data_IF_843534086655
#
_entry.id   IF_843534086655
#
_cell.length_a   1.000
_cell.length_b   1.000
_cell.length_c   1.000
_cell.angle_alpha   90.00
_cell.angle_beta   90.00
_cell.angle_gamma   90.00
#
_symmetry.space_group_name_H-M   'P 1'
#
loop_
_entity.id
_entity.type
_entity.pdbx_description
1 polymer ?
#
# COMPACT_ATOMS: atom_id res chain seq x y z
N UNK A 1 12.03 11.76 19.34
CA UNK A 1 12.23 13.16 18.74
C UNK A 1 12.31 13.06 16.94
N UNK A 2 12.78 11.65 16.15
CA UNK A 2 12.65 11.10 14.78
C UNK A 2 10.97 11.29 14.30
N UNK A 3 10.40 10.74 14.83
CA UNK A 3 8.49 10.64 14.66
C UNK A 3 8.39 12.42 13.94
N UNK A 4 8.26 13.25 14.88
CA UNK A 4 8.16 14.61 14.59
C UNK A 4 9.05 15.13 13.79
N UNK A 5 10.47 14.42 13.17
CA UNK A 5 11.14 15.38 12.31
C UNK A 5 10.66 14.56 10.67
N UNK A 6 10.01 13.37 10.39
CA UNK A 6 9.60 13.09 9.14
C UNK A 6 7.76 13.43 9.06
N UNK A 7 7.28 13.78 9.98
CA UNK A 7 5.85 14.42 10.17
C UNK A 7 6.27 15.61 9.68
N UNK A 8 7.04 16.74 10.20
CA UNK A 8 7.16 18.05 9.32
C UNK A 8 7.72 18.03 8.19
N UNK A 9 8.52 17.04 7.55
CA UNK A 9 9.38 17.35 6.01
C UNK A 9 7.76 16.44 5.04
N UNK A 10 7.08 15.91 5.56
CA UNK A 10 6.24 15.44 4.79
C UNK A 10 4.78 16.33 4.85
N UNK A 11 4.60 17.18 5.74
CA UNK A 11 3.48 18.16 5.29
C UNK A 11 4.51 19.69 4.89
N UNK A 12 5.50 19.47 4.39
CA UNK A 12 5.81 20.86 3.86
C UNK A 12 6.37 20.62 2.85
N UNK A 13 6.76 19.44 2.22
CA UNK A 13 6.33 18.67 0.73
C UNK A 13 5.37 18.91 0.10
N UNK A 14 4.22 18.64 0.83
CA UNK A 14 3.23 18.39 1.01
C UNK A 14 2.54 19.91 0.24
N UNK A 15 2.65 21.11 1.11
CA UNK A 15 2.51 22.55 1.09
C UNK A 15 3.09 23.09 0.04
N UNK A 16 4.51 22.77 -0.25
CA UNK A 16 5.36 23.04 -1.44
C UNK A 16 4.76 22.48 -3.15
N UNK A 17 4.06 21.45 -2.59
CA UNK A 17 3.49 20.56 -4.36
C UNK A 17 2.18 21.98 -4.71
N UNK A 18 1.48 21.88 -3.19
CA UNK A 18 -0.14 22.59 -3.80
C UNK A 18 0.38 23.68 -4.14
N UNK A 19 1.24 24.68 -3.55
CA UNK A 19 1.72 26.32 -4.06
C UNK A 19 2.33 26.85 -5.28
N UNK A 20 2.49 25.07 -6.06
CA UNK A 20 2.78 25.13 -7.73
C UNK A 20 1.84 24.94 -8.21
N UNK A 21 0.89 24.17 -7.82
CA UNK A 21 -0.12 23.87 -8.43
C UNK A 21 -1.41 25.40 -8.64
N UNK A 22 -1.43 25.80 -7.35
CA UNK A 22 -2.36 27.41 -7.54
C UNK A 22 -1.14 27.94 -8.83
N UNK A 23 -0.14 27.48 -8.46
CA UNK A 23 0.52 28.95 -9.70
C UNK A 23 0.66 28.81 -11.19
N UNK A 24 0.33 27.38 -11.64
CA UNK A 24 0.73 26.60 -12.59
C UNK A 24 -0.76 26.85 -13.51
N UNK A 25 -1.74 26.55 -12.46
CA UNK A 25 -3.38 27.22 -12.86
C UNK A 25 -3.59 28.06 -13.01
N UNK A 26 -2.89 29.71 -13.27
CA UNK A 26 -2.63 30.67 -13.20
C UNK A 26 -1.89 31.11 -14.13
N UNK A 27 -0.89 30.61 -14.50
CA UNK A 27 -0.16 30.75 -15.95
C UNK A 27 -0.24 30.16 -17.01
N UNK A 28 -1.10 28.92 -17.42
CA UNK A 28 -1.63 28.57 -18.48
C UNK A 28 -2.25 29.39 -18.53
N UNK A 29 -3.36 29.98 -17.96
CA UNK A 29 -4.36 30.97 -18.40
C UNK A 29 -3.89 31.78 -19.14
N UNK A 30 -2.81 32.45 -19.28
CA UNK A 30 -2.36 33.42 -20.00
C UNK A 30 -1.83 33.10 -21.37
N UNK A 31 -1.81 32.43 -21.57
CA UNK A 31 -1.36 32.07 -22.63
C UNK A 31 -1.96 31.10 -24.48
N UNK A 32 -3.43 31.06 -23.66
CA UNK A 32 -4.31 30.01 -24.77
C UNK A 32 -5.83 31.09 -24.49
N UNK A 33 -6.54 32.46 -24.90
CA UNK A 33 -7.60 33.08 -24.38
C UNK A 33 -8.61 32.50 -24.60
N UNK A 34 -8.99 31.14 -23.71
CA UNK A 34 -10.26 30.50 -23.34
C UNK A 34 -10.41 31.07 -22.28
N UNK A 35 -11.52 31.58 -22.44
CA UNK A 35 -12.23 32.50 -21.03
C UNK A 35 -13.45 30.88 -20.12
N UNK A 36 -12.52 29.81 -19.69
CA UNK A 36 -13.37 28.87 -18.71
C UNK A 36 -14.03 30.05 -17.23
N UNK A 37 -15.20 29.86 -17.01
CA UNK A 37 -15.72 30.29 -15.64
C UNK A 37 -15.57 30.04 -15.16
N UNK A 38 -16.06 30.73 -13.51
CA UNK A 38 -15.59 30.15 -12.56
C UNK A 38 -15.25 28.82 -12.03
N UNK A 39 -16.38 27.57 -12.92
CA UNK A 39 -16.14 26.32 -12.07
C UNK A 39 -14.77 25.43 -11.80
N UNK A 40 -13.85 25.64 -12.79
CA UNK A 40 -12.56 25.23 -12.51
C UNK A 40 -12.04 25.50 -11.11
N UNK A 41 -11.99 26.82 -10.65
CA UNK A 41 -11.25 27.43 -9.62
C UNK A 41 -11.82 26.72 -8.61
N UNK A 42 -13.17 26.58 -7.85
CA UNK A 42 -13.84 26.05 -7.44
C UNK A 42 -13.74 24.86 -6.89
N UNK A 43 -13.77 23.78 -7.74
CA UNK A 43 -13.11 22.46 -7.55
C UNK A 43 -12.15 22.09 -6.78
N UNK A 44 -10.75 22.76 -7.27
CA UNK A 44 -9.23 22.90 -6.62
C UNK A 44 -9.67 23.41 -5.18
N UNK A 45 -10.56 24.70 -4.99
CA UNK A 45 -10.75 24.94 -3.70
C UNK A 45 -11.26 23.91 -2.59
N UNK A 46 -12.29 23.44 -3.30
CA UNK A 46 -12.91 22.29 -2.47
C UNK A 46 -12.26 21.53 -2.22
N UNK A 47 -11.25 20.73 -3.16
CA UNK A 47 -10.36 19.54 -2.75
C UNK A 47 -9.42 19.86 -1.42
N UNK A 48 -9.13 21.46 -1.22
CA UNK A 48 -8.36 21.88 -0.65
C UNK A 48 -9.36 21.94 0.63
N UNK A 49 -10.65 22.64 0.58
CA UNK A 49 -11.18 22.88 1.51
C UNK A 49 -11.36 21.31 2.72
N UNK A 50 -11.43 20.42 2.06
CA UNK A 50 -11.72 18.99 2.35
C UNK A 50 -10.64 18.76 2.72
N UNK A 51 -9.48 18.75 2.67
CA UNK A 51 -8.22 18.65 3.84
C UNK A 51 -7.94 19.03 4.85
N UNK A 52 -8.95 20.37 5.52
CA UNK A 52 -8.74 20.77 6.70
C UNK A 52 -9.45 20.03 7.41
N UNK A 53 -9.73 18.69 7.14
CA UNK A 53 -10.54 17.89 8.81
C UNK A 53 -9.24 17.56 9.85
N UNK A 54 -9.45 18.20 10.67
CA UNK A 54 -8.71 17.81 12.22
C UNK A 54 -8.22 16.34 12.29
N UNK A 55 -6.92 16.34 11.87
CA UNK A 55 -5.78 15.10 12.21
C UNK A 55 -6.11 14.49 13.04
N UNK A 56 -7.41 13.78 13.54
CA UNK A 56 -7.58 12.65 14.24
C UNK A 56 -6.98 11.42 13.52
N UNK A 57 -6.20 10.92 14.24
CA UNK A 57 -5.49 9.79 13.40
C UNK A 57 -6.59 8.52 13.07
N UNK A 58 -6.68 7.80 11.99
CA UNK A 58 -7.56 7.36 11.42
C UNK A 58 -7.69 5.86 12.29
N UNK A 59 -9.04 5.22 12.55
CA UNK A 59 -9.03 4.20 12.98
C UNK A 59 -9.11 3.26 12.65
N UNK A 60 -8.90 2.03 12.35
CA UNK A 60 -8.98 1.03 11.75
C UNK A 60 -9.47 -0.55 11.82
N UNK A 61 -10.11 -1.26 11.09
CA UNK A 61 -10.82 -2.48 11.07
C UNK A 61 -10.35 -3.41 9.65
N UNK A 62 -9.68 -5.05 10.43
CA UNK A 62 -9.09 -5.70 9.31
C UNK A 62 -9.55 -6.44 9.00
N UNK A 63 -9.84 -6.97 7.86
CA UNK A 63 -10.23 -8.01 7.14
C UNK A 63 -9.44 -8.91 6.38
N UNK A 64 -9.49 -10.06 7.29
CA UNK A 64 -9.22 -11.42 6.39
C UNK A 64 -9.62 -12.50 5.74
N UNK A 65 -9.59 -12.32 4.48
CA UNK A 65 -9.92 -13.46 3.70
C UNK A 65 -9.11 -14.46 3.74
N UNK A 66 -9.84 -16.03 4.19
CA UNK A 66 -8.62 -17.02 4.11
C UNK A 66 -8.64 -17.58 2.56
N UNK A 67 -9.47 -17.35 2.02
CA UNK A 67 -9.25 -18.29 0.57
C UNK A 67 -8.92 -17.48 -0.38
N UNK A 68 -9.56 -16.51 -0.27
CA UNK A 68 -8.55 -15.50 -1.42
C UNK A 68 -7.05 -14.68 -0.91
N UNK A 69 -7.10 -15.24 0.36
CA UNK A 69 -5.28 -15.01 0.60
C UNK A 69 -5.50 -13.15 0.46
N UNK A 70 -5.83 -12.31 1.22
CA UNK A 70 -6.08 -11.09 1.04
C UNK A 70 -6.77 -10.41 2.44
N UNK A 71 -5.77 -9.59 2.68
CA UNK A 71 -5.84 -8.67 3.96
C UNK A 71 -6.36 -7.17 3.17
N UNK A 72 -7.80 -6.47 3.77
CA UNK A 72 -8.25 -5.55 3.29
C UNK A 72 -8.54 -4.78 4.61
N UNK A 73 -7.93 -3.36 4.51
CA UNK A 73 -7.66 -2.79 5.91
C UNK A 73 -8.99 -1.57 5.49
N UNK A 74 -9.77 -1.17 6.11
CA UNK A 74 -11.13 0.06 5.71
C UNK A 74 -10.76 0.61 7.21
N UNK A 75 -10.98 2.10 7.14
CA UNK A 75 -11.60 3.40 8.13
C UNK A 75 -12.74 3.46 7.64
N UNK A 76 -13.70 4.28 8.80
CA UNK A 76 -14.78 4.93 8.92
C UNK A 76 -15.32 5.67 7.59
N UNK A 77 -16.31 5.54 7.33
CA UNK A 77 -17.24 6.40 6.42
C UNK A 77 -17.79 7.31 7.24
N UNK A 78 -18.79 8.48 6.72
CA UNK A 78 -19.33 9.37 7.11
C UNK A 78 -20.49 9.44 8.12
N UNK A 79 -20.70 8.07 8.34
CA UNK A 79 -21.69 7.52 9.38
C UNK A 79 -21.25 6.76 10.42
N UNK A 80 -19.74 6.92 10.25
CA UNK A 80 -18.95 6.28 11.41
C UNK A 80 -18.82 4.42 11.59
N UNK A 81 -18.92 3.98 10.08
CA UNK A 81 -19.23 2.79 9.88
C UNK A 81 -17.94 1.80 9.16
N UNK A 82 -17.14 1.01 9.57
CA UNK A 82 -15.85 0.76 8.92
C UNK A 82 -16.26 -0.36 7.02
N UNK A 83 -16.69 0.82 6.53
CA UNK A 83 -16.74 0.56 4.68
C UNK A 83 -16.38 0.83 3.60
N UNK A 84 -14.94 2.12 4.12
CA UNK A 84 -13.96 2.57 3.04
C UNK A 84 -12.83 2.05 3.16
N UNK A 85 -12.43 1.75 1.96
CA UNK A 85 -11.13 0.56 1.88
C UNK A 85 -9.89 1.22 1.78
N UNK A 86 -9.39 1.08 2.59
CA UNK A 86 -7.83 2.05 2.76
C UNK A 86 -6.65 1.20 1.54
N UNK A 87 -6.52 -0.04 1.74
CA UNK A 87 -5.28 -0.50 1.12
C UNK A 87 -5.61 -2.33 1.65
N UNK A 88 -4.97 -3.08 0.17
CA UNK A 88 -5.24 -4.19 0.20
C UNK A 88 -3.81 -4.99 0.61
N UNK A 89 -3.44 -6.12 0.85
CA UNK A 89 -2.40 -6.71 0.97
C UNK A 89 -2.85 -8.32 0.21
N UNK A 90 -1.35 -8.75 -0.09
CA UNK A 90 -2.00 -10.47 -0.93
C UNK A 90 -0.70 -10.60 1.27
N UNK A 91 -1.44 -12.39 1.50
CA UNK A 91 -1.22 -13.09 2.94
C UNK A 91 -0.79 -14.35 2.72
N UNK A 92 -0.64 -15.32 3.33
CA UNK A 92 -0.94 -16.41 3.36
C UNK A 92 -1.48 -16.69 4.60
N UNK A 93 -2.58 -17.65 4.57
CA UNK A 93 -3.42 -18.01 5.90
C UNK A 93 -2.84 -19.60 5.89
N UNK A 94 -3.35 -20.21 6.97
CA UNK A 94 -3.35 -21.14 7.46
C UNK A 94 -3.24 -22.16 6.60
N UNK A 95 -2.74 -23.29 5.95
CA UNK A 95 -3.05 -24.27 4.98
C UNK A 95 -4.02 -25.39 5.72
N UNK A 96 -4.96 -26.47 4.92
CA UNK A 96 -5.14 -27.67 5.08
C UNK A 96 -5.21 -28.56 6.80
N UNK A 97 -5.80 -28.75 7.61
CA UNK A 97 -5.34 -28.80 8.85
C UNK A 97 -4.84 -27.93 10.16
N UNK A 98 -4.37 -26.71 9.15
CA UNK A 98 -3.99 -26.05 10.38
C UNK A 98 -4.39 -24.08 9.77
N UNK A 99 -5.71 -24.34 9.78
CA UNK A 99 -6.77 -23.28 9.01
C UNK A 99 -6.38 -22.24 10.41
N UNK A 100 -6.27 -21.01 9.47
CA UNK A 100 -6.24 -19.51 10.32
C UNK A 100 -8.12 -19.73 10.80
N UNK A 101 -8.18 -19.20 12.19
CA UNK A 101 -9.39 -19.56 12.81
C UNK A 101 -10.20 -18.56 12.22
N UNK A 102 -11.77 -18.53 12.14
CA UNK A 102 -12.93 -17.95 11.46
C UNK A 102 -13.54 -16.25 12.39
N UNK A 103 -13.88 -15.91 12.45
CA UNK A 103 -14.35 -14.98 13.78
C UNK A 103 -14.14 -13.48 13.62
N UNK A 104 -14.69 -13.20 14.82
CA UNK A 104 -13.94 -11.87 15.28
C UNK A 104 -13.52 -11.41 16.64
N UNK A 105 -11.71 -10.79 16.11
CA UNK A 105 -10.91 -10.70 17.22
C UNK A 105 -10.56 -9.54 17.31
N UNK A 106 -9.43 -8.99 18.47
CA UNK A 106 -9.06 -7.67 18.03
C UNK A 106 -7.23 -8.16 18.75
N UNK A 107 -6.21 -7.41 17.92
CA UNK A 107 -5.01 -6.97 17.87
C UNK A 107 -4.70 -6.61 20.25
N UNK A 108 -3.85 -7.33 20.32
CA UNK A 108 -3.35 -7.66 21.47
C UNK A 108 -1.82 -7.46 21.82
N UNK A 109 -0.66 -7.86 20.97
CA UNK A 109 0.76 -7.76 21.91
C UNK A 109 1.34 -7.61 20.17
N UNK A 110 2.55 -6.70 19.94
CA UNK A 110 3.12 -5.88 19.15
C UNK A 110 4.67 -6.42 19.36
N UNK A 111 4.88 -7.44 18.54
CA UNK A 111 6.63 -7.67 18.53
C UNK A 111 7.45 -7.47 17.30
N UNK A 112 8.37 -6.78 17.35
CA UNK A 112 9.77 -6.83 16.21
C UNK A 112 10.48 -8.03 16.00
N UNK A 113 10.35 -8.62 16.67
CA UNK A 113 10.79 -10.18 16.26
C UNK A 113 10.06 -11.26 17.31
N UNK A 114 9.57 -12.43 16.72
CA UNK A 114 8.99 -13.12 17.56
C UNK A 114 9.21 -14.46 17.12
N UNK A 115 9.77 -15.48 17.99
CA UNK A 115 9.80 -17.02 17.85
C UNK A 115 8.10 -17.69 17.74
N UNK A 116 7.98 -18.14 16.93
CA UNK A 116 7.09 -19.21 16.33
C UNK A 116 7.53 -20.31 16.61
N UNK A 117 6.32 -21.67 16.52
CA UNK A 117 5.79 -22.30 17.06
C UNK A 117 6.82 -23.77 16.19
N UNK A 118 7.06 -23.12 15.18
CA UNK A 118 8.03 -24.23 14.66
C UNK A 118 9.45 -23.63 14.24
N UNK A 119 10.08 -22.97 15.47
CA UNK A 119 11.54 -22.64 15.57
C UNK A 119 11.55 -21.52 15.01
N UNK A 120 11.16 -21.07 13.51
CA UNK A 120 11.06 -19.92 12.57
C UNK A 120 11.16 -18.19 13.67
N UNK A 121 11.61 -17.52 12.94
CA UNK A 121 10.73 -15.85 13.70
C UNK A 121 10.00 -15.17 12.52
N UNK A 122 9.20 -14.62 12.48
CA UNK A 122 8.48 -13.44 12.23
C UNK A 122 8.80 -12.39 12.86
N UNK A 123 9.05 -11.27 11.72
CA UNK A 123 9.41 -9.88 12.29
C UNK A 123 8.42 -8.91 11.86
N UNK A 124 7.85 -8.18 12.66
CA UNK A 124 6.87 -7.38 13.05
C UNK A 124 5.49 -8.12 13.49
N UNK A 125 5.36 -8.83 14.04
CA UNK A 125 4.30 -9.96 14.96
C UNK A 125 3.54 -9.26 15.70
N UNK A 126 1.88 -9.40 14.86
CA UNK A 126 1.18 -8.85 15.99
C UNK A 126 0.01 -9.90 16.13
N UNK A 127 -0.35 -9.79 17.27
CA UNK A 127 -1.08 -10.94 17.87
C UNK A 127 -2.38 -10.81 18.08
N UNK A 128 -3.20 -11.38 17.49
CA UNK A 128 -4.92 -11.32 17.16
C UNK A 128 -5.58 -12.32 18.04
N UNK A 129 -5.11 -13.63 18.08
CA UNK A 129 -5.83 -14.62 18.78
C UNK A 129 -5.03 -15.55 18.82
N UNK A 130 -5.19 -16.00 20.79
CA UNK A 130 -4.38 -16.74 21.02
C UNK A 130 -2.71 -17.01 20.35
N UNK A 131 -2.23 -18.15 19.64
CA UNK A 131 -1.37 -18.51 19.47
C UNK A 131 -1.13 -17.72 17.58
N UNK A 132 -2.35 -17.26 17.33
CA UNK A 132 -2.15 -16.97 15.43
C UNK A 132 -2.03 -15.01 15.66
N UNK A 133 -1.17 -14.93 14.52
CA UNK A 133 -0.48 -13.46 14.57
C UNK A 133 -0.64 -13.06 12.88
N UNK A 134 -0.37 -11.81 12.78
CA UNK A 134 0.04 -11.16 11.52
C UNK A 134 1.61 -11.20 11.89
N UNK A 135 2.42 -11.74 11.01
CA UNK A 135 3.64 -11.67 10.82
C UNK A 135 4.25 -11.69 9.44
N UNK A 136 5.62 -11.13 9.50
CA UNK A 136 6.11 -11.24 8.05
C UNK A 136 6.53 -13.23 7.44
N UNK A 137 6.76 -12.67 6.51
CA UNK A 137 6.93 -14.38 6.16
C UNK A 137 8.22 -14.70 6.81
N UNK A 138 8.30 -16.32 7.22
CA UNK A 138 9.57 -16.57 8.82
C UNK A 138 11.01 -16.53 8.06
N UNK A 139 11.50 -16.13 9.10
CA UNK A 139 13.37 -16.16 9.11
C UNK A 139 13.36 -16.74 9.76
N UNK A 140 14.77 -17.69 9.35
CA UNK A 140 15.57 -18.60 10.03
C UNK A 140 15.78 -18.68 11.43
N UNK A 141 16.51 -16.65 11.58
CA UNK A 141 16.74 -16.57 12.81
C UNK A 141 16.13 -14.65 13.03
N UNK A 142 16.35 -14.44 14.26
CA UNK A 142 15.87 -13.10 14.36
C UNK A 142 16.55 -12.19 13.47
N UNK A 143 17.26 -12.57 12.47
CA UNK A 143 18.06 -11.17 11.57
C UNK A 143 17.33 -11.23 10.16
N UNK A 144 17.44 -10.10 9.88
CA UNK A 144 16.79 -9.24 8.53
C UNK A 144 17.19 -9.95 7.40
N UNK A 145 18.51 -10.83 7.28
CA UNK A 145 19.32 -11.09 6.34
C UNK A 145 18.83 -12.75 6.46
N UNK A 146 18.21 -12.81 6.78
CA UNK A 146 18.17 -14.76 7.25
C UNK A 146 16.83 -15.10 6.50
N UNK A 147 15.63 -14.94 5.90
CA UNK A 147 14.75 -15.22 5.68
C UNK A 147 14.65 -16.42 4.72
N UNK A 148 13.26 -16.74 5.13
CA UNK A 148 13.16 -18.09 4.65
C UNK A 148 12.24 -17.92 3.18
N UNK A 149 13.70 -17.51 2.07
CA UNK A 149 13.17 -17.29 0.95
C UNK A 149 11.81 -17.97 0.07
N UNK A 150 12.15 -19.63 0.50
CA UNK A 150 11.15 -20.27 -0.08
C UNK A 150 9.75 -20.36 0.06
N UNK A 151 9.67 -19.58 1.21
CA UNK A 151 8.20 -19.19 1.67
C UNK A 151 7.73 -17.81 1.63
N UNK A 152 8.47 -16.90 1.35
CA UNK A 152 8.25 -15.68 0.55
C UNK A 152 7.34 -15.76 -0.76
N UNK A 153 7.51 -17.09 -1.78
CA UNK A 153 7.41 -17.66 -3.05
C UNK A 153 5.69 -17.70 -2.84
N UNK A 154 5.30 -18.37 -1.46
CA UNK A 154 4.09 -19.25 -1.15
C UNK A 154 3.34 -17.96 -1.03
N UNK A 155 3.62 -16.51 -0.91
CA UNK A 155 2.60 -15.44 -0.72
C UNK A 155 1.58 -15.52 -1.46
N UNK A 156 0.27 -15.13 -1.02
CA UNK A 156 -0.67 -15.23 -1.98
C UNK A 156 -1.43 -16.62 -1.95
N UNK A 157 -0.65 -17.48 -1.09
CA UNK A 157 -1.02 -18.97 -1.08
C UNK A 157 -1.38 -19.37 0.30
N UNK A 158 -2.39 -20.37 0.66
CA UNK A 158 -2.11 -20.81 1.99
C UNK A 158 -1.21 -21.62 2.35
N UNK A 159 -0.64 -21.51 3.27
CA UNK A 159 1.01 -21.74 3.68
C UNK A 159 1.04 -22.02 5.05
N UNK A 160 0.64 -21.14 5.59
CA UNK A 160 1.11 -20.77 6.92
C UNK A 160 0.50 -22.39 8.35
N UNK A 161 0.82 -22.02 9.42
CA UNK A 161 0.37 -22.85 10.30
C UNK A 161 -0.54 -22.16 11.15
N UNK A 162 -1.16 -21.65 10.46
CA UNK A 162 -2.77 -20.68 11.21
C UNK A 162 -1.96 -18.99 11.34
N UNK A 163 -1.18 -18.67 11.33
CA UNK A 163 -0.88 -17.09 11.08
C UNK A 163 -1.26 -16.77 9.86
N UNK A 164 -1.42 -15.13 9.85
CA UNK A 164 -1.31 -14.52 8.39
C UNK A 164 -0.17 -14.09 8.52
N UNK A 165 0.64 -14.77 7.09
CA UNK A 165 1.98 -14.26 6.51
C UNK A 165 1.76 -12.91 5.86
N UNK A 166 2.83 -12.28 5.69
CA UNK A 166 2.64 -11.28 4.83
C UNK A 166 3.94 -10.85 4.57
N UNK A 167 4.33 -9.96 3.00
CA UNK A 167 5.79 -9.75 3.13
C UNK A 167 5.49 -8.14 3.79
N UNK A 168 7.32 -8.09 4.51
CA UNK A 168 7.69 -7.47 5.70
C UNK A 168 7.20 -5.41 5.62
N UNK A 169 7.29 -5.49 4.38
CA UNK A 169 6.31 -3.77 4.15
C UNK A 169 5.23 -3.95 4.97
N UNK A 170 4.24 -4.88 4.20
CA UNK A 170 3.03 -4.58 4.42
C UNK A 170 2.46 -5.53 5.66
N UNK A 171 2.88 -6.29 6.36
CA UNK A 171 2.74 -6.35 7.71
C UNK A 171 3.03 -5.16 8.73
N UNK A 172 4.58 -4.24 8.45
CA UNK A 172 5.35 -3.57 9.39
C UNK A 172 4.12 -2.45 9.08
N UNK A 173 3.27 -2.09 7.56
CA UNK A 173 2.09 -0.94 7.88
C UNK A 173 1.04 -1.46 8.77
N UNK A 174 0.97 -2.18 8.69
CA UNK A 174 -0.51 -2.58 9.80
C UNK A 174 0.24 -2.55 11.39
N UNK A 175 1.37 -2.71 11.40
CA UNK A 175 1.80 -2.29 13.00
C UNK A 175 2.43 -1.29 13.12
N UNK A 176 2.53 -0.23 12.33
CA UNK A 176 3.22 1.44 12.50
C UNK A 176 1.67 1.88 12.59
N UNK A 177 0.31 1.40 12.06
CA UNK A 177 -1.01 2.38 11.85
C UNK A 177 -1.85 1.61 12.63
N UNK A 178 -1.98 0.05 12.95
CA UNK A 178 -2.92 -0.10 13.52
C UNK A 178 -2.99 -0.36 15.34
N UNK A 179 -3.78 0.07 15.82
CA UNK A 179 -3.23 0.14 17.44
C UNK A 179 -3.65 -1.24 17.86
N UNK A 180 -2.75 -1.29 19.37
CA UNK A 180 -3.81 -2.60 20.18
C UNK A 180 -5.62 -2.49 20.04
N UNK A 181 -6.14 -3.53 20.23
CA UNK A 181 -7.45 -3.54 20.16
C UNK A 181 -8.00 -3.27 19.18
N UNK A 182 -7.44 -3.11 18.02
CA UNK A 182 -7.74 -2.44 16.21
C UNK A 182 -9.18 -4.39 16.17
N UNK A 183 -9.70 -4.04 15.93
CA UNK A 183 -10.30 -5.11 15.47
C UNK A 183 -10.31 -6.18 14.06
N UNK A 184 -10.32 -7.38 14.58
CA UNK A 184 -9.95 -8.38 13.01
C UNK A 184 -11.40 -9.04 12.93
N UNK A 185 -11.80 -8.99 11.49
CA UNK A 185 -12.50 -9.85 10.85
C UNK A 185 -11.74 -10.97 10.00
N UNK A 186 -12.48 -12.34 10.34
CA UNK A 186 -11.67 -13.30 9.24
C UNK A 186 -12.70 -14.20 9.07
N UNK A 187 -12.59 -14.00 7.45
CA UNK A 187 -14.13 -14.99 6.60
C UNK A 187 -13.18 -15.42 5.26
N UNK A 188 -14.35 -16.40 5.12
CA UNK A 188 -14.34 -16.58 3.51
C UNK A 188 -14.86 -16.46 2.29
N UNK A 189 -14.54 -16.27 1.36
CA UNK A 189 -14.63 -15.42 -0.08
C UNK A 189 -14.16 -15.87 -1.33
N UNK A 190 -14.27 -16.79 -1.47
CA UNK A 190 -13.75 -17.29 -2.92
C UNK A 190 -13.69 -16.66 -4.28
N UNK A 191 -15.04 -15.82 -4.35
CA UNK A 191 -15.01 -14.85 -5.34
C UNK A 191 -15.00 -13.49 -5.27
N UNK A 192 -15.24 -12.89 -4.01
CA UNK A 192 -14.92 -11.55 -3.44
C UNK A 192 -12.91 -11.86 -2.54
N UNK A 193 -11.83 -11.22 -3.22
CA UNK A 193 -10.80 -10.90 -2.56
C UNK A 193 -11.49 -9.92 -1.56
N UNK A 194 -12.38 -9.05 -1.65
CA UNK A 194 -12.33 -7.49 -1.28
C UNK A 194 -12.18 -6.23 -2.21
N UNK A 195 -12.57 -4.98 -2.29
CA UNK A 195 -13.37 -3.76 -3.13
C UNK A 195 -11.96 -3.51 -3.57
N UNK A 196 -10.50 -3.56 -2.77
CA UNK A 196 -9.19 -3.44 -3.66
C UNK A 196 -8.63 -4.22 -4.21
N UNK A 197 -9.41 -5.89 -4.22
CA UNK A 197 -8.43 -6.72 -5.20
C UNK A 197 -7.50 -7.31 -4.25
N UNK A 198 -7.24 -8.63 -4.57
CA UNK A 198 -5.90 -8.55 -4.16
C UNK A 198 -4.62 -8.30 -5.26
N UNK A 199 -3.59 -8.04 -4.12
CA UNK A 199 -2.70 -7.82 -5.26
C UNK A 199 -2.02 -8.77 -5.04
N UNK A 200 -0.68 -8.49 -6.33
CA UNK A 200 0.09 -9.81 -6.93
C UNK A 200 1.31 -10.10 -5.72
N UNK A 201 1.60 -10.69 -5.73
CA UNK A 201 2.47 -11.21 -4.79
C UNK A 201 4.06 -11.34 -6.04
N UNK A 202 5.16 -10.69 -6.38
CA UNK A 202 6.15 -11.10 -7.27
C UNK A 202 7.20 -12.37 -6.48
N UNK A 203 7.70 -13.13 -7.55
CA UNK A 203 8.38 -14.15 -6.87
C UNK A 203 10.06 -14.02 -6.81
N UNK A 204 10.69 -14.14 -5.94
CA UNK A 204 12.04 -13.62 -5.72
C UNK A 204 12.94 -14.54 -6.29
N UNK A 205 13.92 -14.03 -7.25
CA UNK A 205 14.68 -15.38 -7.76
C UNK A 205 15.43 -15.62 -6.04
N UNK A 206 15.44 -17.50 -5.77
CA UNK A 206 16.08 -17.88 -4.57
C UNK A 206 17.47 -17.62 -4.80
N UNK A 207 17.98 -17.58 -5.87
CA UNK A 207 19.68 -17.53 -6.08
C UNK A 207 20.30 -16.45 -6.59
N UNK A 208 19.19 -15.09 -6.05
CA UNK A 208 19.90 -13.95 -6.00
C UNK A 208 20.17 -13.64 -4.98
N UNK A 209 22.19 -13.06 -4.54
CA UNK A 209 22.65 -12.66 -3.59
C UNK A 209 21.94 -12.16 -2.07
N UNK A 210 20.39 -11.56 -2.75
CA UNK A 210 20.29 -10.75 -1.58
C UNK A 210 18.53 -11.26 -1.23
N UNK A 211 18.89 -12.56 -1.61
CA UNK A 211 17.37 -13.46 -1.48
C UNK A 211 17.45 -13.74 -0.11
N UNK A 212 18.39 -13.80 0.90
CA UNK A 212 18.52 -13.95 2.33
C UNK A 212 17.26 -12.51 2.77
N UNK A 213 17.17 -11.69 2.13
CA UNK A 213 16.28 -10.30 2.82
C UNK A 213 15.31 -10.38 1.94
N UNK A 214 13.73 -9.94 2.73
CA UNK A 214 12.73 -9.62 2.26
C UNK A 214 13.03 -8.38 1.20
N UNK A 215 12.73 -8.29 -0.14
CA UNK A 215 13.03 -7.13 -0.86
C UNK A 215 11.64 -5.78 -0.65
N UNK A 216 11.14 -6.22 -0.20
CA UNK A 216 9.37 -5.34 0.24
C UNK A 216 10.45 -4.37 1.72
N UNK A 217 11.12 -4.83 2.76
CA UNK A 217 11.38 -4.53 3.88
C UNK A 217 12.09 -3.13 3.86
N UNK A 218 11.29 -2.07 4.60
CA UNK A 218 12.42 -1.07 4.05
C UNK A 218 13.59 -0.67 4.92
N UNK A 219 14.05 -1.61 5.67
CA UNK A 219 14.76 -1.50 6.40
C UNK A 219 16.09 -0.50 5.72
N UNK A 220 17.01 0.56 6.19
CA UNK A 220 18.15 1.21 5.56
C UNK A 220 19.47 0.46 4.74
N UNK A 221 19.60 -0.69 5.56
CA UNK A 221 20.58 -1.73 5.14
C UNK A 221 20.03 -3.13 4.39
N UNK A 222 19.16 -3.16 3.38
CA UNK A 222 18.85 -4.03 3.18
C UNK A 222 19.14 -3.74 1.87
N UNK A 223 20.16 -4.62 1.27
CA UNK A 223 20.99 -4.54 -0.01
C UNK A 223 19.92 -3.76 -1.07
N UNK A 224 18.86 -4.69 -1.50
CA UNK A 224 17.38 -4.36 -2.53
C UNK A 224 17.43 -3.41 -2.60
N UNK A 225 18.04 -2.00 -1.23
CA UNK A 225 18.02 -0.80 -1.74
C UNK A 225 18.64 0.11 -2.87
N UNK A 226 19.45 -0.93 -2.74
CA UNK A 226 21.00 -0.74 -3.92
C UNK A 226 20.20 -0.65 -5.64
N UNK A 227 18.95 -1.77 -5.72
CA UNK A 227 18.45 -1.48 -6.96
C UNK A 227 17.05 -1.43 -7.49
N UNK A 228 16.55 -0.96 -6.30
CA UNK A 228 15.22 -0.99 -6.26
C UNK A 228 14.69 0.31 -7.18
N UNK A 229 13.21 0.25 -7.84
CA UNK A 229 13.14 0.94 -8.77
C UNK A 229 12.17 2.18 -8.26
N UNK A 230 11.70 3.21 -9.47
CA UNK A 230 11.33 4.31 -8.62
C UNK A 230 9.76 4.26 -9.47
N UNK A 231 8.95 4.95 -9.52
CA UNK A 231 8.18 5.36 -10.20
C UNK A 231 7.90 6.90 -10.92
N UNK A 232 7.30 6.91 -11.96
CA UNK A 232 7.32 8.25 -12.23
C UNK A 232 5.65 8.03 -13.37
N UNK A 233 5.33 9.29 -13.78
CA UNK A 233 4.19 9.20 -14.38
C UNK A 233 4.55 9.44 -16.41
N UNK A 234 3.83 8.85 -16.92
CA UNK A 234 4.11 8.76 -18.20
C UNK A 234 3.85 9.87 -18.34
N UNK A 235 2.25 10.57 -18.20
CA UNK A 235 2.06 12.05 -19.01
C UNK A 235 2.19 13.10 -17.38
N UNK A 236 3.60 13.74 -17.37
CA UNK A 236 3.72 14.67 -16.04
C UNK A 236 3.11 15.67 -16.82
N UNK A 237 2.47 16.51 -16.34
CA UNK A 237 2.39 17.78 -16.60
C UNK A 237 3.09 18.57 -15.36
N UNK A 238 4.61 18.19 -14.76
CA UNK A 238 5.42 19.11 -13.82
C UNK A 238 4.67 19.20 -12.54
N UNK A 239 3.51 19.16 -12.22
CA UNK A 239 2.99 19.39 -10.81
C UNK A 239 2.98 17.60 -10.17
N UNK A 240 3.34 16.73 -10.64
CA UNK A 240 3.52 15.58 -9.99
C UNK A 240 1.85 14.59 -9.92
N UNK A 241 0.57 14.89 -10.50
CA UNK A 241 -0.46 14.61 -10.14
C UNK A 241 -1.14 13.51 -11.39
N UNK A 242 -1.34 12.64 -11.18
CA UNK A 242 -1.50 11.58 -11.86
C UNK A 242 -2.95 12.34 -12.19
N UNK A 243 -3.32 12.47 -13.22
CA UNK A 243 -5.01 13.29 -14.13
C UNK A 243 -5.79 11.48 -14.85
N UNK A 244 -6.67 11.14 -14.57
CA UNK A 244 -7.52 10.51 -15.63
C UNK A 244 -8.90 11.40 -15.73
N UNK A 245 -9.39 10.27 -16.44
CA UNK A 245 -10.54 10.57 -17.49
C UNK A 245 -11.52 10.35 -16.05
N UNK A 246 -12.88 11.16 -15.64
CA UNK A 246 -14.33 10.66 -15.08
C UNK A 246 -14.79 9.46 -15.60
N UNK A 247 -15.22 8.08 -14.80
CA UNK A 247 -15.03 6.81 -15.74
C UNK A 247 -14.03 5.72 -16.01
N UNK A 248 -12.78 6.66 -15.83
CA UNK A 248 -11.66 5.57 -16.31
C UNK A 248 -11.95 4.43 -15.04
N UNK A 249 -11.06 3.36 -15.75
CA UNK A 249 -11.20 2.03 -15.34
C UNK A 249 -9.47 2.17 -14.43
N UNK A 250 -9.23 0.73 -13.43
CA UNK A 250 -7.90 1.03 -12.72
C UNK A 250 -7.12 1.05 -13.63
N UNK A 251 -6.99 0.03 -14.57
CA UNK A 251 -6.49 -0.59 -15.58
C UNK A 251 -6.12 0.45 -16.51
N UNK A 252 -7.02 1.39 -16.67
CA UNK A 252 -6.85 2.58 -17.62
C UNK A 252 -5.66 3.06 -16.76
N UNK A 253 -5.64 3.59 -15.44
CA UNK A 253 -4.90 4.10 -14.47
C UNK A 253 -3.63 3.71 -14.22
N UNK A 254 -3.17 2.31 -14.42
CA UNK A 254 -2.08 2.15 -14.97
C UNK A 254 -1.62 1.93 -16.01
N UNK A 255 -2.25 2.77 -17.17
CA UNK A 255 -1.07 3.21 -18.29
C UNK A 255 -0.95 4.63 -18.69
N UNK A 256 -0.67 5.36 -16.88
CA UNK A 256 -0.55 6.61 -17.11
C UNK A 256 0.75 6.58 -15.96
N UNK A 257 1.22 5.11 -15.36
CA UNK A 257 2.24 5.48 -14.32
C UNK A 257 3.11 4.29 -14.74
N UNK A 258 4.52 4.55 -14.94
CA UNK A 258 5.42 3.57 -14.96
C UNK A 258 6.23 3.50 -14.15
N UNK A 259 7.03 2.39 -14.28
CA UNK A 259 8.62 1.98 -13.31
C UNK A 259 9.83 2.28 -14.34
N UNK A 260 10.82 2.65 -13.70
CA UNK A 260 12.35 2.46 -13.97
C UNK A 260 13.23 2.34 -13.20
N UNK A 261 14.20 1.85 -13.51
CA UNK A 261 15.45 1.00 -12.49
C UNK A 261 16.43 2.25 -11.96
N UNK A 262 17.41 2.31 -11.43
CA UNK A 262 18.38 2.81 -10.70
C UNK A 262 18.86 3.86 -11.88
N UNK A 263 19.54 3.32 -13.37
CA UNK A 263 20.07 3.62 -13.79
C UNK A 263 18.53 4.89 -14.88
N UNK A 264 17.37 4.92 -14.36
CA UNK A 264 16.17 5.43 -15.08
C UNK A 264 15.83 4.76 -16.67
N UNK A 265 15.99 3.63 -16.71
CA UNK A 265 15.47 3.18 -17.84
C UNK A 265 14.32 2.60 -17.72
N UNK A 266 13.13 3.20 -18.10
CA UNK A 266 12.12 2.12 -17.83
C UNK A 266 11.60 0.98 -18.32
N UNK A 267 11.14 -0.06 -17.60
CA UNK A 267 10.81 -1.44 -17.28
C UNK A 267 9.60 -1.06 -18.58
N UNK A 268 8.96 -2.19 -19.23
CA UNK A 268 8.55 -2.81 -19.95
C UNK A 268 6.88 -3.33 -19.51
N UNK A 269 5.66 -2.94 -19.97
CA UNK A 269 4.67 -3.26 -19.21
C UNK A 269 4.75 -4.12 -18.54
N UNK A 270 5.54 -5.56 -19.18
CA UNK A 270 4.99 -6.63 -18.79
C UNK A 270 6.22 -6.82 -17.28
N UNK A 271 7.27 -6.24 -17.21
CA UNK A 271 8.09 -6.77 -16.42
C UNK A 271 7.90 -6.05 -14.99
N UNK A 272 6.81 -5.44 -14.65
CA UNK A 272 6.50 -5.09 -13.44
C UNK A 272 4.84 -5.04 -13.27
N UNK A 273 4.48 -5.09 -11.84
CA UNK A 273 3.11 -4.73 -11.83
C UNK A 273 2.92 -3.44 -11.16
N UNK A 274 1.50 -2.91 -10.97
CA UNK A 274 1.23 -1.93 -10.43
C UNK A 274 0.10 -1.97 -9.70
N UNK A 275 0.12 -1.58 -8.21
CA UNK A 275 -1.10 -1.25 -7.56
C UNK A 275 -1.15 0.14 -7.22
N UNK A 276 -2.65 0.71 -7.34
CA UNK A 276 -3.28 1.60 -6.85
C UNK A 276 -3.84 1.91 -5.62
N UNK A 277 -3.59 1.81 -4.06
CA UNK A 277 -4.15 1.75 -2.77
C UNK A 277 -4.98 3.68 -2.44
N UNK A 278 -6.19 3.11 -1.77
CA UNK A 278 -6.40 4.52 -0.99
C UNK A 278 -8.12 4.56 -1.37
N UNK A 279 -8.85 5.61 -0.75
CA UNK A 279 -10.05 5.64 -1.41
C UNK A 279 -10.35 6.93 -2.03
N UNK A 280 -10.55 6.46 -3.36
CA UNK A 280 -11.05 6.86 -4.76
C UNK A 280 -11.92 6.37 -4.91
N UNK A 281 -12.52 7.10 -5.70
CA UNK A 281 -13.89 7.13 -6.42
C UNK A 281 -13.36 7.65 -8.45
N UNK A 282 -13.33 6.44 -9.04
CA UNK A 282 -12.82 6.99 -10.83
C UNK A 282 -14.24 7.62 -11.71
N UNK A 283 -15.76 6.94 -10.80
CA UNK A 283 -16.96 7.92 -11.33
C UNK A 283 -17.20 9.64 -10.72
N UNK A 284 -16.35 9.46 -9.92
CA UNK A 284 -16.84 11.22 -9.04
C UNK A 284 -15.74 12.09 -8.89
N UNK A 285 -15.97 13.35 -9.82
CA UNK A 285 -14.69 14.14 -9.81
C UNK A 285 -14.21 14.77 -8.85
N UNK A 286 -12.55 14.81 -8.78
CA UNK A 286 -12.26 15.18 -7.14
C UNK A 286 -10.47 14.69 -7.52
N UNK A 287 -10.07 15.24 -6.14
CA UNK A 287 -8.75 14.92 -6.08
C UNK A 287 -8.74 13.98 -4.80
N UNK A 288 -8.23 12.56 -5.00
CA UNK A 288 -7.84 11.73 -4.15
C UNK A 288 -6.52 11.53 -3.47
N UNK A 289 -5.80 11.12 -2.45
CA UNK A 289 -4.83 10.66 -2.05
C UNK A 289 -5.00 8.76 -2.16
N UNK A 290 -3.84 8.41 -3.03
CA UNK A 290 -3.13 7.11 -3.13
C UNK A 290 -2.05 7.23 -3.23
N UNK A 291 -1.80 5.79 -2.75
CA UNK A 291 -0.53 4.79 -2.42
C UNK A 291 -0.63 4.07 -3.91
N UNK A 292 0.43 4.31 -4.83
CA UNK A 292 0.67 3.44 -6.11
C UNK A 292 2.38 2.89 -5.62
N UNK A 293 1.76 1.25 -5.46
CA UNK A 293 3.11 0.50 -5.06
C UNK A 293 3.77 -0.24 -6.62
N UNK A 294 4.72 0.10 -7.09
CA UNK A 294 5.29 -0.59 -8.44
C UNK A 294 6.45 -1.75 -7.37
N UNK A 295 6.25 -3.21 -8.65
CA UNK A 295 6.79 -4.11 -7.61
C UNK A 295 7.47 -4.70 -9.81
N UNK A 296 8.66 -4.85 -9.62
CA UNK A 296 9.77 -5.19 -10.66
C UNK A 296 9.72 -6.75 -10.68
N UNK A 297 10.03 -7.14 -11.49
CA UNK A 297 10.55 -8.63 -12.01
C UNK A 297 12.12 -9.16 -10.82
N UNK A 298 12.22 -8.51 -10.37
CA UNK A 298 13.12 -9.09 -9.17
C UNK A 298 12.44 -9.15 -7.46
N UNK A 299 11.35 -8.57 -7.64
CA UNK A 299 10.00 -8.45 -6.35
C UNK A 299 10.57 -7.34 -5.69
N UNK A 300 11.48 -6.22 -6.49
CA UNK A 300 11.55 -5.61 -5.25
C UNK A 300 10.74 -4.05 -5.09
N UNK A 301 10.07 -3.96 -4.81
CA UNK A 301 8.97 -2.83 -4.46
C UNK A 301 9.06 -1.73 -4.14
N UNK A 302 8.61 -0.34 -4.89
CA UNK A 302 8.80 0.66 -4.34
C UNK A 302 6.73 1.71 -4.22
N UNK A 303 6.73 2.29 -3.44
CA UNK A 303 5.68 2.98 -2.68
C UNK A 303 5.91 4.06 -2.42
N UNK A 304 5.09 4.87 -3.17
CA UNK A 304 4.83 6.36 -3.32
C UNK A 304 3.33 6.81 -3.02
N UNK A 305 3.04 8.01 -2.14
CA UNK A 305 1.51 8.82 -2.16
C UNK A 305 1.45 9.55 -3.34
N UNK A 306 0.77 9.47 -4.37
CA UNK A 306 0.59 10.47 -5.10
C UNK A 306 -0.73 11.05 -4.90
N UNK A 307 -1.42 12.00 -5.47
CA UNK A 307 -2.78 12.60 -5.66
C UNK A 307 -2.94 12.40 -7.59
N UNK A 308 -4.28 11.29 -6.88
CA UNK A 308 -5.13 11.16 -7.88
C UNK A 308 -6.01 12.02 -8.30
N UNK A 309 -6.27 12.75 -9.69
CA UNK A 309 -6.90 13.47 -10.02
C UNK A 309 -7.91 13.09 -11.19
N UNK A 310 -9.21 13.26 -10.68
CA UNK A 310 -10.45 12.85 -11.70
C UNK A 310 -10.93 14.28 -12.37
N UNK A 311 -10.67 14.09 -13.70
CA UNK A 311 -11.28 15.21 -14.48
C UNK A 311 -11.99 14.99 -15.50
N UNK A 312 -12.98 15.99 -16.00
CA UNK A 312 -13.39 15.65 -17.31
C UNK A 312 -12.34 16.22 -18.60
N UNK A 313 -12.12 14.98 -18.98
CA UNK A 313 -10.97 15.00 -20.37
C UNK A 313 -11.64 15.68 -21.76
#
# INVERSE_FOLDING_TARGET
>A
MIKSYWRKLNTEVIMNHFTKIAKIILMGVLALGITFGPQSAWTVQAAEASMQQTVQTPTYQVYVNRIANCVTVYTKDADGEYTVPVRSFACSTGREGMETPLGSFKTSDYYTWRLMVDGSYGQYAIRFNRGILFHSVPYYTSSADNLEKDQFNLLGSQASLGCVRMAASDVKWLYDNCEKGTSVIVYDDEQNPGPLGKPVQMQIDISHPFAGWDPTDPAEENPWNTIRPSLYLIQDMGDGVLYVPVGATVDQLKQYVGLKNIQGQAYTPQDYQLYINGNYDLNTLGAYRVWISGQDVAGTMVQQEMILAVVNM
#
